data_IF_807283421207
#
_entry.id   IF_807283421207
#
_cell.length_a   1.000
_cell.length_b   1.000
_cell.length_c   1.000
_cell.angle_alpha   90.00
_cell.angle_beta   90.00
_cell.angle_gamma   90.00
#
_symmetry.space_group_name_H-M   'P 1'
#
loop_
_entity.id
_entity.type
_entity.pdbx_description
1 polymer ?
#
# COMPACT_ATOMS: atom_id res chain seq x y z
N UNK A 1 -18.38 -52.28 -24.24
CA UNK A 1 -19.64 -53.21 -24.75
C UNK A 1 -18.54 -54.31 -24.97
N UNK A 2 -18.85 -55.47 -24.22
CA UNK A 2 -18.61 -57.01 -24.13
C UNK A 2 -17.00 -57.55 -24.49
N UNK A 3 -16.97 -58.30 -22.97
CA UNK A 3 -15.58 -59.01 -22.83
C UNK A 3 -15.60 -60.50 -23.67
N UNK A 4 -13.87 -60.99 -23.63
CA UNK A 4 -14.02 -62.24 -24.07
C UNK A 4 -12.86 -62.29 -23.21
N UNK A 5 -13.20 -63.59 -22.39
CA UNK A 5 -12.58 -64.32 -21.37
C UNK A 5 -11.57 -65.51 -21.83
N UNK A 6 -10.62 -66.28 -20.97
CA UNK A 6 -9.87 -67.22 -20.93
C UNK A 6 -9.02 -67.70 -21.69
N UNK A 7 -7.47 -68.05 -20.79
CA UNK A 7 -6.91 -69.49 -20.83
C UNK A 7 -6.44 -69.53 -20.01
N UNK A 8 -6.13 -70.99 -19.25
CA UNK A 8 -6.04 -71.82 -18.05
C UNK A 8 -4.66 -71.87 -17.74
N UNK A 9 -4.06 -71.85 -16.88
CA UNK A 9 -2.75 -72.45 -16.65
C UNK A 9 -2.46 -73.17 -15.04
N UNK A 10 -3.27 -74.37 -14.65
CA UNK A 10 -2.69 -74.64 -13.46
C UNK A 10 -1.32 -74.90 -13.12
N UNK A 11 -1.26 -75.03 -11.85
CA UNK A 11 -0.07 -75.80 -10.82
C UNK A 11 1.25 -76.04 -10.67
N UNK A 12 1.69 -75.27 -9.78
CA UNK A 12 3.02 -75.96 -9.04
C UNK A 12 3.33 -75.25 -7.79
N UNK A 13 3.36 -76.37 -6.38
CA UNK A 13 3.30 -75.59 -5.30
C UNK A 13 4.10 -75.13 -4.45
N UNK A 14 4.16 -73.91 -3.70
CA UNK A 14 5.61 -73.87 -2.81
C UNK A 14 4.68 -73.84 -1.41
N UNK A 15 5.85 -73.93 -0.34
CA UNK A 15 5.40 -74.45 0.97
C UNK A 15 4.81 -73.66 1.71
N UNK A 16 3.74 -73.69 2.73
CA UNK A 16 3.44 -73.16 3.60
C UNK A 16 4.32 -72.12 4.20
N UNK A 17 3.83 -70.97 4.07
CA UNK A 17 4.48 -69.48 4.23
C UNK A 17 4.53 -69.79 5.91
N UNK A 18 5.40 -69.29 7.19
CA UNK A 18 5.41 -69.18 8.21
C UNK A 18 4.19 -68.27 9.07
N UNK A 19 3.38 -68.61 10.29
CA UNK A 19 2.37 -67.77 10.31
C UNK A 19 3.14 -66.76 10.83
N UNK A 20 2.21 -65.07 10.44
CA UNK A 20 2.29 -63.73 10.67
C UNK A 20 2.94 -63.57 12.29
N UNK A 21 4.48 -63.21 12.10
CA UNK A 21 5.40 -62.74 13.61
C UNK A 21 3.97 -61.35 13.88
N UNK A 22 3.45 -61.38 14.72
CA UNK A 22 3.00 -60.67 15.48
C UNK A 22 4.00 -59.96 16.31
N UNK A 23 4.78 -58.88 15.59
CA UNK A 23 5.33 -58.32 15.89
C UNK A 23 6.50 -57.00 14.83
N UNK A 24 5.24 -56.19 15.05
CA UNK A 24 5.15 -55.00 14.29
C UNK A 24 4.99 -53.97 15.00
N UNK A 25 5.50 -53.41 16.08
CA UNK A 25 5.18 -52.19 16.68
C UNK A 25 4.94 -51.15 15.51
N UNK A 26 4.33 -50.37 16.31
CA UNK A 26 3.67 -48.93 15.79
C UNK A 26 5.14 -48.78 15.57
N UNK A 27 5.00 -48.25 14.28
CA UNK A 27 6.18 -47.19 13.68
C UNK A 27 5.74 -45.92 14.59
N UNK A 28 6.49 -45.56 15.09
CA UNK A 28 5.69 -44.38 16.00
C UNK A 28 6.05 -43.49 14.86
N UNK A 29 4.90 -42.83 14.15
CA UNK A 29 4.68 -41.71 13.89
C UNK A 29 5.71 -40.73 14.36
N UNK A 30 6.72 -39.98 13.12
CA UNK A 30 7.58 -38.95 13.36
C UNK A 30 6.59 -37.95 13.70
N UNK A 31 6.82 -37.40 14.72
CA UNK A 31 6.04 -36.47 15.54
C UNK A 31 6.18 -35.00 13.47
N UNK A 32 4.70 -34.97 13.34
CA UNK A 32 4.48 -33.95 11.92
C UNK A 32 6.18 -32.70 12.24
N UNK A 33 6.46 -32.76 11.08
CA UNK A 33 7.89 -31.89 11.32
C UNK A 33 7.84 -30.64 12.06
N UNK A 34 8.50 -29.92 12.89
CA UNK A 34 8.19 -29.29 13.55
C UNK A 34 8.15 -27.80 12.77
N UNK A 35 6.81 -27.06 12.34
CA UNK A 35 6.17 -25.98 11.98
C UNK A 35 7.73 -25.02 12.57
N UNK A 36 8.38 -24.73 11.19
CA UNK A 36 9.08 -23.34 11.74
C UNK A 36 8.79 -22.23 12.48
N UNK A 37 9.23 -21.93 13.39
CA UNK A 37 8.60 -20.68 14.53
C UNK A 37 8.23 -19.71 13.28
N UNK A 38 7.29 -19.13 14.07
CA UNK A 38 6.73 -18.34 13.46
C UNK A 38 7.14 -16.85 13.58
N UNK A 39 7.38 -16.38 11.80
CA UNK A 39 7.69 -14.99 12.31
C UNK A 39 7.26 -13.58 13.05
N UNK A 40 8.40 -13.45 13.82
CA UNK A 40 8.11 -12.23 14.95
C UNK A 40 8.03 -11.05 14.07
N UNK A 41 8.36 -10.62 12.76
CA UNK A 41 8.18 -9.85 12.14
C UNK A 41 8.04 -9.92 10.90
N UNK A 42 6.15 -9.41 10.08
CA UNK A 42 5.53 -9.35 8.66
C UNK A 42 5.81 -8.10 8.25
N UNK A 43 5.90 -7.44 6.84
CA UNK A 43 5.46 -6.39 6.24
C UNK A 43 5.12 -6.38 4.94
N UNK A 44 5.06 -5.18 4.30
CA UNK A 44 4.98 -4.82 2.70
C UNK A 44 5.17 -4.29 2.73
N UNK A 45 6.23 -3.73 1.62
CA UNK A 45 6.69 -2.50 0.93
C UNK A 45 6.34 -2.80 -0.43
N UNK A 46 5.84 -1.89 -0.83
CA UNK A 46 5.07 -1.08 -1.65
C UNK A 46 5.55 0.15 -2.81
N UNK A 47 5.54 0.26 -3.57
CA UNK A 47 5.98 1.62 -4.31
C UNK A 47 4.65 1.60 -5.63
N UNK A 48 3.86 2.32 -5.61
CA UNK A 48 3.07 2.18 -6.65
C UNK A 48 2.45 3.55 -6.84
N UNK A 49 2.30 3.71 -8.34
CA UNK A 49 1.71 4.83 -9.02
C UNK A 49 0.37 4.77 -8.71
N UNK A 50 -0.61 5.60 -7.72
CA UNK A 50 -2.01 5.81 -7.33
C UNK A 50 -2.37 7.24 -8.09
N UNK A 51 -3.51 6.49 -8.58
CA UNK A 51 -4.26 7.39 -8.95
C UNK A 51 -5.62 7.40 -7.77
N UNK A 52 -6.08 9.03 -7.68
CA UNK A 52 -6.88 8.92 -6.40
C UNK A 52 -8.35 9.58 -7.11
N UNK A 53 -9.50 8.76 -6.58
CA UNK A 53 -10.69 9.80 -6.83
C UNK A 53 -11.09 11.29 -6.23
N UNK A 54 -11.59 11.67 -6.85
CA UNK A 54 -12.47 13.24 -6.32
C UNK A 54 -13.38 12.49 -5.30
N UNK A 55 -13.36 12.80 -3.50
CA UNK A 55 -14.15 12.17 -2.80
C UNK A 55 -15.31 12.66 -3.07
N UNK A 56 -16.39 11.65 -3.22
CA UNK A 56 -17.99 12.13 -3.67
C UNK A 56 -18.44 12.35 -4.97
N UNK A 57 -17.64 12.32 -5.68
CA UNK A 57 -17.88 12.36 -7.23
C UNK A 57 -17.87 11.15 -7.94
N UNK A 58 -18.66 10.91 -8.75
CA UNK A 58 -18.69 10.07 -10.02
C UNK A 58 -17.97 9.61 -10.85
N UNK A 59 -16.79 9.01 -10.37
CA UNK A 59 -15.89 8.17 -11.62
C UNK A 59 -14.75 9.32 -11.70
N UNK A 60 -14.18 10.51 -11.43
CA UNK A 60 -13.37 11.55 -11.49
C UNK A 60 -12.11 11.36 -10.62
N UNK A 61 -11.11 11.83 -11.28
CA UNK A 61 -9.48 11.73 -10.88
C UNK A 61 -9.58 13.10 -9.86
N UNK A 62 -8.83 13.02 -8.69
CA UNK A 62 -8.42 14.38 -8.22
C UNK A 62 -7.11 14.37 -8.52
N UNK A 63 -5.87 13.46 -9.29
CA UNK A 63 -4.71 13.37 -8.89
C UNK A 63 -4.32 12.09 -9.10
N UNK A 64 -2.86 11.92 -9.61
CA UNK A 64 -2.10 10.97 -8.97
C UNK A 64 -0.28 11.43 -8.72
N UNK A 65 0.07 10.16 -8.59
CA UNK A 65 1.77 10.37 -8.00
C UNK A 65 2.00 8.61 -8.12
N UNK A 66 3.34 8.62 -7.35
CA UNK A 66 3.67 7.40 -6.96
C UNK A 66 4.03 7.52 -5.54
N UNK A 67 3.98 6.58 -4.90
CA UNK A 67 3.60 6.40 -3.31
C UNK A 67 4.50 4.90 -3.03
N UNK A 68 5.20 5.60 -1.89
CA UNK A 68 5.57 4.33 -1.11
C UNK A 68 4.65 3.73 0.10
N UNK A 69 3.99 3.03 0.12
CA UNK A 69 4.07 2.27 1.38
C UNK A 69 4.55 1.09 2.11
N UNK A 70 5.09 1.18 2.88
CA UNK A 70 6.24 0.34 3.93
C UNK A 70 5.99 0.59 5.65
N UNK A 71 5.26 -0.97 5.74
CA UNK A 71 4.83 -1.41 6.62
C UNK A 71 5.63 -2.27 7.42
N UNK A 72 6.77 -2.31 7.89
CA UNK A 72 7.24 -3.57 8.85
C UNK A 72 6.93 -3.66 10.02
N UNK A 73 5.51 -5.07 10.71
CA UNK A 73 5.37 -4.90 12.05
C UNK A 73 5.37 -5.72 12.90
N UNK A 74 6.13 -5.56 13.69
CA UNK A 74 5.64 -6.99 15.33
C UNK A 74 4.45 -7.67 15.16
N UNK A 75 4.46 -8.97 14.77
CA UNK A 75 3.28 -10.01 14.97
C UNK A 75 2.32 -9.88 15.89
N UNK A 76 3.34 -9.61 17.23
CA UNK A 76 2.69 -9.28 18.87
C UNK A 76 1.99 -8.30 18.45
N UNK A 77 2.32 -6.74 17.94
CA UNK A 77 1.72 -5.76 18.50
C UNK A 77 0.87 -5.32 17.20
N UNK A 78 0.59 -6.16 16.25
CA UNK A 78 -0.38 -5.92 15.10
C UNK A 78 -1.69 -6.60 15.50
N UNK A 79 -1.03 -7.73 16.28
CA UNK A 79 -2.37 -8.88 16.50
C UNK A 79 -2.62 -10.04 15.24
N UNK A 80 -3.19 -11.17 15.23
CA UNK A 80 -3.59 -11.97 14.13
C UNK A 80 -4.83 -11.53 13.32
N UNK A 81 -4.93 -11.64 12.46
CA UNK A 81 -6.00 -11.41 11.63
C UNK A 81 -7.44 -12.11 12.44
N UNK A 82 -8.49 -11.48 12.26
CA UNK A 82 -9.46 -12.21 13.13
C UNK A 82 -10.55 -13.02 12.03
N UNK A 83 -10.11 -12.95 10.32
CA UNK A 83 -10.39 -13.87 9.62
C UNK A 83 -9.10 -13.53 8.27
N UNK A 84 -8.92 -15.00 7.98
CA UNK A 84 -7.88 -15.19 7.01
C UNK A 84 -8.49 -16.39 6.30
N UNK A 85 -8.71 -16.38 4.62
CA UNK A 85 -8.74 -17.72 4.31
C UNK A 85 -7.96 -18.50 3.61
N UNK A 86 -6.90 -18.12 3.69
CA UNK A 86 -5.27 -18.57 3.65
C UNK A 86 -3.80 -18.11 4.80
N UNK A 87 -3.90 -18.90 6.03
CA UNK A 87 -3.45 -18.96 6.86
C UNK A 87 -2.17 -18.63 6.52
N UNK A 88 -1.09 -17.21 6.90
CA UNK A 88 -0.03 -17.12 6.05
C UNK A 88 0.55 -16.50 4.90
N UNK A 89 -0.44 -16.86 3.74
CA UNK A 89 -0.14 -16.62 2.71
C UNK A 89 -0.58 -15.48 2.05
N UNK A 90 0.35 -14.54 1.32
CA UNK A 90 -0.02 -13.51 0.66
C UNK A 90 -1.42 -13.22 -0.48
N UNK A 91 -2.40 -13.99 -0.47
CA UNK A 91 -3.47 -14.15 -1.39
C UNK A 91 -4.80 -14.40 -0.98
N UNK A 92 -6.18 -14.33 -1.21
CA UNK A 92 -6.82 -14.33 -0.50
C UNK A 92 -7.24 -13.70 0.59
N UNK A 93 -8.25 -13.54 1.19
CA UNK A 93 -9.19 -12.32 2.09
C UNK A 93 -8.51 -12.65 3.76
N UNK A 94 -8.17 -11.20 3.82
CA UNK A 94 -8.10 -10.86 5.48
C UNK A 94 -8.24 -10.00 6.17
N UNK A 95 -8.58 -9.93 6.89
CA UNK A 95 -9.34 -8.66 8.31
C UNK A 95 -8.74 -9.04 9.53
N UNK A 96 -8.68 -7.22 9.84
CA UNK A 96 -8.03 -7.09 10.84
C UNK A 96 -9.03 -6.24 11.81
N UNK A 97 -9.80 -6.51 13.10
CA UNK A 97 -9.96 -5.35 14.17
C UNK A 97 -8.91 -4.79 14.90
N UNK A 98 -8.57 -3.70 14.48
CA UNK A 98 -7.59 -2.61 15.33
C UNK A 98 -8.18 -1.90 16.67
N UNK A 99 -7.92 -1.80 17.61
CA UNK A 99 -7.64 -0.77 18.95
C UNK A 99 -6.81 0.24 17.97
N UNK A 100 -7.12 1.46 19.04
CA UNK A 100 -6.60 2.43 18.35
C UNK A 100 -4.88 1.99 18.41
N UNK A 101 -3.91 1.69 19.36
CA UNK A 101 -2.75 1.30 19.53
C UNK A 101 -2.44 0.52 18.06
N UNK A 102 -3.05 -0.90 17.55
CA UNK A 102 -2.85 -1.65 17.02
C UNK A 102 -3.06 -1.21 15.32
N UNK A 103 -4.10 0.15 15.58
CA UNK A 103 -3.43 0.85 13.69
C UNK A 103 -2.93 1.60 13.92
N UNK A 104 -2.59 2.30 14.98
CA UNK A 104 -1.30 3.30 14.85
C UNK A 104 0.18 2.18 14.47
N UNK A 105 0.45 0.85 14.96
CA UNK A 105 1.13 0.18 15.28
C UNK A 105 1.50 -0.27 13.19
N UNK A 106 0.08 -0.54 12.90
CA UNK A 106 -0.32 -1.41 11.40
C UNK A 106 -0.22 -0.17 10.59
N UNK A 107 0.10 0.97 11.25
CA UNK A 107 0.10 2.39 9.51
C UNK A 107 1.50 3.05 9.71
N UNK A 108 2.50 2.60 10.81
CA UNK A 108 3.83 3.26 10.89
C UNK A 108 4.46 1.99 10.87
N UNK A 109 4.47 0.90 11.02
CA UNK A 109 5.89 0.48 11.03
C UNK A 109 6.93 0.37 12.28
N UNK A 110 7.75 -0.35 12.51
CA UNK A 110 8.89 -0.20 12.59
C UNK A 110 10.16 0.03 12.13
N UNK A 111 11.41 0.21 12.71
CA UNK A 111 12.61 1.14 12.10
C UNK A 111 13.35 -0.07 11.93
N UNK A 112 13.56 -0.59 10.43
CA UNK A 112 14.44 -1.61 10.31
C UNK A 112 15.38 -1.14 9.36
N UNK A 113 15.78 0.24 9.14
CA UNK A 113 16.85 0.77 8.48
C UNK A 113 16.55 1.60 7.66
N UNK A 114 17.46 1.33 6.47
CA UNK A 114 16.66 2.84 5.05
C UNK A 114 16.61 1.75 3.99
N UNK A 115 15.38 2.48 3.55
CA UNK A 115 14.84 2.19 1.97
C UNK A 115 15.18 2.85 1.50
N UNK A 116 15.73 2.30 0.04
CA UNK A 116 16.23 2.69 -1.37
C UNK A 116 15.16 2.62 -2.44
N UNK A 117 14.42 3.16 -2.99
CA UNK A 117 13.64 2.80 -4.58
C UNK A 117 14.77 3.52 -5.48
N UNK A 118 14.74 2.34 -6.28
CA UNK A 118 15.15 2.97 -7.69
C UNK A 118 14.63 2.38 -8.93
N UNK A 119 14.11 3.30 -9.88
CA UNK A 119 13.55 3.06 -11.07
C UNK A 119 14.31 3.42 -12.29
N UNK A 120 14.27 2.56 -12.82
CA UNK A 120 14.91 2.27 -14.58
C UNK A 120 13.83 2.30 -15.60
N UNK A 121 14.32 2.72 -16.93
CA UNK A 121 13.58 3.47 -17.90
C UNK A 121 13.82 4.82 -18.64
N UNK A 122 13.06 4.79 -19.69
CA UNK A 122 12.94 6.05 -20.09
C UNK A 122 12.64 7.27 -19.56
N UNK A 123 13.75 8.29 -19.10
CA UNK A 123 13.10 9.28 -17.81
C UNK A 123 12.76 8.81 -16.58
N UNK A 124 13.56 7.98 -16.20
CA UNK A 124 13.07 7.04 -14.78
C UNK A 124 12.96 8.21 -13.61
N UNK A 125 12.08 8.47 -12.75
CA UNK A 125 12.38 9.45 -12.05
C UNK A 125 13.36 8.90 -10.50
N UNK A 126 14.20 10.23 -9.98
CA UNK A 126 15.23 9.39 -9.10
C UNK A 126 14.44 9.43 -7.74
N UNK A 127 14.87 9.05 -6.96
CA UNK A 127 14.09 8.84 -5.35
C UNK A 127 15.33 8.87 -4.28
N UNK A 128 15.67 10.05 -3.46
CA UNK A 128 16.11 9.84 -2.23
C UNK A 128 15.75 8.52 -2.08
N UNK A 129 16.86 8.02 -0.42
CA UNK A 129 16.60 7.10 0.68
C UNK A 129 15.57 8.14 1.07
N UNK A 130 14.78 6.44 2.04
CA UNK A 130 13.91 6.78 2.87
C UNK A 130 13.97 6.29 3.92
N UNK A 131 14.34 6.97 5.34
CA UNK A 131 14.56 6.78 6.40
C UNK A 131 13.21 6.93 7.09
N UNK A 132 13.42 5.89 8.20
CA UNK A 132 11.83 5.95 9.24
C UNK A 132 11.72 6.91 10.04
N UNK A 133 10.79 7.92 10.29
CA UNK A 133 10.67 8.92 11.12
C UNK A 133 9.77 8.42 12.22
N UNK A 134 9.96 8.46 13.19
CA UNK A 134 8.84 8.35 14.43
C UNK A 134 7.34 8.84 14.51
N UNK A 135 6.67 8.31 14.34
CA UNK A 135 4.94 8.72 14.11
C UNK A 135 4.88 8.70 13.15
N UNK A 136 5.63 8.45 11.50
CA UNK A 136 5.39 8.90 10.77
C UNK A 136 5.73 7.87 9.51
N UNK A 137 6.26 6.87 9.79
CA UNK A 137 6.96 5.37 8.96
C UNK A 137 8.24 5.99 8.52
N UNK A 138 8.30 5.05 7.28
CA UNK A 138 8.99 5.82 6.24
C UNK A 138 8.93 6.64 5.66
N UNK A 139 9.87 7.87 5.30
CA UNK A 139 9.73 9.27 4.41
C UNK A 139 10.77 9.31 3.93
N UNK A 140 10.53 10.00 2.71
CA UNK A 140 11.35 9.65 0.86
C UNK A 140 12.37 11.32 1.43
N UNK A 141 12.64 11.89 1.62
CA UNK A 141 13.01 13.59 2.36
C UNK A 141 14.33 13.96 1.47
N UNK A 142 14.36 14.82 0.24
CA UNK A 142 15.33 15.71 -0.08
C UNK A 142 15.86 16.21 0.95
N UNK A 143 17.42 16.10 1.34
CA UNK A 143 18.16 16.54 2.40
C UNK A 143 18.19 18.16 1.89
N UNK A 144 18.44 17.92 0.34
CA UNK A 144 18.90 19.26 0.11
C UNK A 144 18.11 20.05 -0.35
N UNK A 145 16.79 19.61 0.26
CA UNK A 145 15.74 20.95 0.61
C UNK A 145 15.55 21.44 1.75
N UNK A 146 16.36 20.53 2.78
CA UNK A 146 15.65 20.83 4.40
C UNK A 146 16.08 22.45 4.35
N UNK A 147 15.85 23.20 5.03
CA UNK A 147 15.62 24.59 5.72
C UNK A 147 14.67 24.88 6.60
N UNK A 148 15.05 26.00 6.99
CA UNK A 148 14.50 26.60 8.02
C UNK A 148 13.74 28.05 7.48
N UNK A 149 13.16 28.60 7.91
CA UNK A 149 12.81 29.89 7.02
C UNK A 149 12.00 29.87 5.81
N UNK A 150 12.51 30.53 4.82
CA UNK A 150 11.13 30.92 3.25
C UNK A 150 10.19 31.85 3.69
N UNK A 151 9.34 32.30 2.71
CA UNK A 151 8.67 32.82 2.58
C UNK A 151 7.41 32.58 1.95
N UNK A 152 6.15 32.02 2.29
CA UNK A 152 5.05 31.35 1.62
C UNK A 152 4.14 33.24 1.11
N UNK A 153 3.47 32.96 0.19
CA UNK A 153 2.71 34.23 -0.66
C UNK A 153 2.04 33.25 -1.36
N UNK A 154 0.83 34.28 -2.36
CA UNK A 154 0.11 33.78 -3.22
C UNK A 154 0.29 32.88 -4.48
N UNK A 155 0.12 31.78 -4.59
CA UNK A 155 0.18 31.13 -6.06
C UNK A 155 -0.03 31.79 -7.13
N UNK A 156 0.05 31.61 -8.46
CA UNK A 156 -0.10 32.03 -9.42
C UNK A 156 -1.44 31.74 -9.87
N UNK A 157 -1.99 30.50 -9.31
CA UNK A 157 -3.23 30.31 -9.33
C UNK A 157 -4.16 30.03 -8.05
N UNK A 158 -5.33 30.24 -8.41
CA UNK A 158 -6.43 30.02 -7.09
C UNK A 158 -6.00 28.85 -6.22
N UNK A 159 -6.32 28.82 -4.63
CA UNK A 159 -5.70 27.95 -4.35
C UNK A 159 -4.52 27.04 -4.18
N UNK A 160 -3.67 27.45 -4.90
CA UNK A 160 -2.26 27.35 -4.87
C UNK A 160 -0.99 28.55 -3.59
N UNK A 161 -0.28 28.20 -3.40
CA UNK A 161 0.77 29.35 -2.53
C UNK A 161 2.04 28.99 -2.77
N UNK A 162 3.35 29.84 -3.22
CA UNK A 162 4.58 29.73 -3.36
C UNK A 162 4.92 29.43 -2.21
N UNK A 163 6.38 29.02 -2.40
CA UNK A 163 7.40 28.60 -1.08
C UNK A 163 8.59 29.11 -1.46
N UNK A 164 9.11 30.46 -1.57
CA UNK A 164 10.33 31.20 -1.31
C UNK A 164 11.73 30.39 -0.54
N UNK A 165 12.57 30.43 -0.69
CA UNK A 165 13.73 30.08 0.41
C UNK A 165 15.02 30.03 -0.46
N UNK A 166 15.67 31.88 -0.31
CA UNK A 166 17.15 31.71 -1.00
C UNK A 166 17.81 30.94 -0.77
N UNK A 167 17.77 29.69 0.44
CA UNK A 167 18.79 29.19 0.94
C UNK A 167 18.81 27.47 0.10
N UNK A 168 17.50 27.54 -0.61
CA UNK A 168 17.01 26.35 -1.33
C UNK A 168 17.39 26.17 -2.51
N UNK A 169 18.08 25.30 -3.33
CA UNK A 169 17.81 25.10 -4.83
C UNK A 169 16.81 23.95 -5.28
N UNK A 170 16.07 24.80 -5.84
CA UNK A 170 14.91 23.75 -6.78
C UNK A 170 14.92 23.65 -8.02
N UNK A 171 14.44 22.37 -8.41
CA UNK A 171 14.84 21.71 -9.64
C UNK A 171 13.72 20.53 -9.68
N UNK A 172 13.89 19.89 -10.93
CA UNK A 172 12.82 19.08 -11.42
C UNK A 172 12.82 17.92 -10.46
N UNK A 173 13.93 17.18 -10.30
CA UNK A 173 14.37 16.15 -9.46
C UNK A 173 13.86 16.03 -8.32
N UNK A 174 13.92 17.32 -7.71
CA UNK A 174 13.29 17.92 -6.07
C UNK A 174 12.33 18.43 -5.92
N UNK A 175 11.20 18.48 -6.80
CA UNK A 175 9.85 18.93 -7.09
C UNK A 175 8.78 18.20 -7.74
N UNK A 176 8.81 17.82 -8.84
CA UNK A 176 8.06 16.94 -9.48
C UNK A 176 7.32 15.98 -8.98
N UNK A 177 6.34 15.83 -8.70
CA UNK A 177 5.71 14.29 -8.21
C UNK A 177 6.49 14.54 -6.63
N UNK A 178 6.11 15.55 -5.61
CA UNK A 178 6.98 16.00 -4.64
C UNK A 178 5.70 16.62 -3.99
N UNK A 179 5.60 16.39 -2.26
CA UNK A 179 5.04 17.29 -1.59
C UNK A 179 6.25 18.11 -0.84
N UNK A 180 6.06 19.02 -0.48
CA UNK A 180 6.39 20.27 0.44
C UNK A 180 5.15 19.97 1.91
N UNK A 181 6.76 19.28 2.91
CA UNK A 181 6.35 19.18 4.12
C UNK A 181 6.59 20.51 4.59
N UNK A 182 6.00 21.41 5.37
CA UNK A 182 6.24 22.66 6.31
C UNK A 182 5.93 22.05 7.88
N UNK A 183 6.00 22.06 8.83
CA UNK A 183 6.58 22.43 10.16
C UNK A 183 6.85 23.31 11.04
N UNK A 184 6.06 24.21 12.08
CA UNK A 184 6.16 25.16 12.62
C UNK A 184 6.03 26.46 12.64
N UNK A 185 5.15 26.53 11.24
CA UNK A 185 4.89 27.99 10.45
C UNK A 185 3.55 28.77 11.48
N UNK A 186 3.80 29.86 11.63
CA UNK A 186 3.15 30.61 12.41
C UNK A 186 1.31 30.58 12.20
N UNK A 187 1.24 30.72 10.70
CA UNK A 187 -0.27 29.83 10.36
C UNK A 187 -0.72 28.47 10.39
N UNK A 188 -1.33 28.12 11.42
CA UNK A 188 -1.76 26.60 11.03
C UNK A 188 -2.07 26.26 9.77
N UNK A 189 -3.14 26.66 8.91
CA UNK A 189 -3.14 26.19 7.51
C UNK A 189 -2.35 26.45 6.40
N UNK A 190 -0.36 26.77 7.04
CA UNK A 190 0.57 26.31 6.50
C UNK A 190 1.40 24.82 6.60
N UNK A 191 0.89 24.77 8.17
CA UNK A 191 1.77 23.56 8.31
C UNK A 191 0.60 22.53 7.71
N UNK A 192 2.22 21.23 7.39
CA UNK A 192 1.17 20.27 7.01
C UNK A 192 2.10 19.53 5.93
N UNK A 193 1.55 18.85 4.96
CA UNK A 193 2.36 18.02 3.63
C UNK A 193 1.32 18.59 2.65
N UNK A 194 2.01 19.62 1.60
CA UNK A 194 1.34 19.85 0.43
C UNK A 194 1.94 19.52 -1.26
N UNK A 195 0.96 18.68 -1.58
CA UNK A 195 1.62 18.61 -3.46
C UNK A 195 1.80 20.08 -4.15
N UNK A 196 3.53 19.76 -4.86
CA UNK A 196 4.25 20.55 -5.52
C UNK A 196 3.61 20.69 -6.85
N UNK A 197 3.26 21.64 -7.79
CA UNK A 197 2.42 21.59 -8.71
C UNK A 197 3.04 22.46 -9.73
N UNK A 198 4.65 23.00 -9.32
CA UNK A 198 5.48 23.82 -10.12
C UNK A 198 6.35 24.02 -9.87
N UNK A 199 7.46 24.64 -10.48
CA UNK A 199 8.50 25.35 -10.05
C UNK A 199 8.47 26.69 -10.28
N UNK A 200 8.20 27.53 -9.37
CA UNK A 200 8.01 29.30 -9.91
C UNK A 200 9.55 29.85 -9.84
N UNK A 201 10.67 29.04 -9.82
CA UNK A 201 12.31 29.61 -9.94
C UNK A 201 12.98 28.52 -9.32
N UNK A 202 14.27 28.97 -9.26
CA UNK A 202 15.48 28.35 -8.59
C UNK A 202 15.25 28.32 -7.41
N UNK A 203 14.24 29.09 -6.58
CA UNK A 203 14.51 29.05 -4.85
C UNK A 203 13.24 29.64 -4.97
N UNK A 204 12.21 28.78 -5.87
CA UNK A 204 10.68 28.90 -5.28
C UNK A 204 9.78 27.84 -5.95
N UNK A 205 8.70 27.51 -4.93
CA UNK A 205 8.27 26.28 -5.83
C UNK A 205 6.70 26.75 -5.58
N UNK A 206 5.82 25.91 -6.39
CA UNK A 206 4.28 26.54 -6.21
C UNK A 206 3.63 25.06 -5.69
N UNK A 207 2.74 25.16 -4.77
CA UNK A 207 2.27 24.04 -3.85
C UNK A 207 0.66 24.31 -3.83
N UNK A 208 -0.10 23.30 -3.91
CA UNK A 208 -1.97 23.10 -3.53
C UNK A 208 -1.79 23.43 -2.33
N UNK A 209 -2.60 24.55 -1.68
CA UNK A 209 -2.65 25.02 -0.46
C UNK A 209 -3.74 26.00 -0.37
N UNK A 210 -5.20 25.86 -0.40
CA UNK A 210 -6.27 26.79 -0.61
C UNK A 210 -6.36 27.17 0.60
N UNK A 211 -5.99 26.90 2.07
CA UNK A 211 -6.08 27.98 3.37
C UNK A 211 -4.76 28.52 3.60
N UNK A 212 -3.79 28.36 2.47
CA UNK A 212 -2.29 29.57 3.05
C UNK A 212 -3.04 31.31 3.33
N UNK A 213 -1.79 31.02 4.05
CA UNK A 213 -1.80 32.64 4.67
C UNK A 213 -0.30 32.77 4.17
N UNK A 214 -0.23 34.51 3.70
CA UNK A 214 1.23 34.77 3.39
C UNK A 214 1.90 34.79 4.90
N UNK A 215 3.02 34.33 5.18
CA UNK A 215 3.94 34.49 6.20
C UNK A 215 5.33 34.52 5.71
N UNK A 216 6.44 34.73 6.71
CA UNK A 216 7.76 34.36 7.15
C UNK A 216 7.68 33.07 7.73
N UNK A 217 8.16 31.89 7.28
CA UNK A 217 8.25 30.63 8.27
C UNK A 217 9.40 31.32 9.26
N UNK A 218 8.97 31.09 11.03
CA UNK A 218 9.88 31.03 11.78
C UNK A 218 11.04 30.48 11.78
N UNK A 219 12.31 30.95 12.20
CA UNK A 219 13.72 30.40 12.64
C UNK A 219 13.29 28.62 13.57
N UNK A 220 11.76 28.58 14.09
CA UNK A 220 11.73 27.80 14.55
C UNK A 220 11.40 26.45 13.90
N UNK A 221 10.32 26.86 12.56
CA UNK A 221 10.18 26.33 11.58
C UNK A 221 10.86 25.80 10.73
N UNK A 222 10.38 24.80 9.60
CA UNK A 222 11.19 24.02 8.63
C UNK A 222 10.34 23.99 7.65
N UNK A 223 11.00 23.15 6.43
CA UNK A 223 10.21 22.79 5.07
C UNK A 223 11.31 21.32 4.84
N UNK A 224 10.78 20.47 3.92
CA UNK A 224 11.12 19.75 2.75
C UNK A 224 10.75 19.32 2.68
N UNK A 225 11.11 18.42 0.87
CA UNK A 225 10.23 18.05 0.01
C UNK A 225 10.20 16.44 -0.15
N UNK A 226 9.48 15.87 0.38
CA UNK A 226 8.95 14.09 0.42
C UNK A 226 8.68 13.64 -1.19
N UNK A 227 9.52 12.87 -1.95
CA UNK A 227 9.15 11.72 -2.79
C UNK A 227 8.66 10.70 -2.17
N UNK A 228 7.49 10.29 -3.11
CA UNK A 228 7.02 8.99 -2.70
C UNK A 228 6.03 8.96 -1.70
N UNK A 229 5.06 10.36 -2.11
CA UNK A 229 3.74 10.88 -1.32
C UNK A 229 2.86 11.31 -1.92
N UNK A 230 2.30 10.56 -3.06
CA UNK A 230 1.17 10.86 -4.08
C UNK A 230 0.17 11.24 -3.20
N UNK A 231 -1.29 11.76 -4.43
CA UNK A 231 -1.24 12.11 -5.33
C UNK A 231 -0.81 13.75 -5.81
N UNK A 232 -0.25 13.99 -7.15
CA UNK A 232 -0.14 15.19 -7.34
C UNK A 232 -1.53 16.12 -7.81
N UNK A 233 -2.44 17.19 -7.52
CA UNK A 233 -3.46 16.92 -8.19
C UNK A 233 -3.60 17.52 -10.06
N UNK A 234 -4.30 17.21 -10.67
CA UNK A 234 -4.65 16.66 -11.69
C UNK A 234 -3.39 16.49 -13.07
N UNK A 235 -2.53 15.86 -12.26
CA UNK A 235 -1.80 14.99 -13.07
C UNK A 235 -2.49 14.14 -13.94
N UNK A 236 -2.17 13.74 -15.06
CA UNK A 236 -2.80 13.07 -15.80
C UNK A 236 -2.56 11.56 -16.10
N UNK A 237 -3.57 10.48 -16.41
CA UNK A 237 -2.93 8.97 -16.28
C UNK A 237 -2.09 8.49 -17.36
N UNK A 238 -0.99 7.67 -17.60
CA UNK A 238 -0.34 7.67 -17.03
C UNK A 238 1.40 8.69 -16.86
N UNK A 239 1.37 9.53 -15.23
CA UNK A 239 2.16 10.51 -15.42
C UNK A 239 3.72 10.09 -14.88
N UNK A 240 3.81 8.96 -14.29
CA UNK A 240 5.34 8.78 -13.53
C UNK A 240 5.65 7.71 -13.13
N UNK A 241 5.15 6.84 -13.54
CA UNK A 241 5.55 5.08 -13.81
C UNK A 241 4.96 4.75 -15.09
N UNK A 242 5.92 5.03 -15.93
CA UNK A 242 5.88 4.22 -17.70
C UNK A 242 5.39 2.51 -17.04
N UNK A 243 4.94 2.08 -17.84
CA UNK A 243 4.76 0.71 -17.90
C UNK A 243 5.62 -0.04 -18.28
N UNK A 244 6.90 0.33 -19.05
CA UNK A 244 8.53 -0.37 -19.34
C UNK A 244 9.31 0.06 -18.14
N UNK A 245 8.93 0.68 -17.17
CA UNK A 245 9.77 0.99 -15.79
C UNK A 245 9.87 -0.03 -14.99
N UNK A 246 11.15 -0.76 -14.85
CA UNK A 246 11.89 -1.83 -13.95
C UNK A 246 11.90 -1.24 -12.41
N UNK A 247 11.14 -1.56 -10.96
CA UNK A 247 11.67 -1.16 -9.76
C UNK A 247 12.36 -1.80 -9.05
N UNK A 248 13.78 -1.09 -8.47
CA UNK A 248 14.37 -1.88 -7.21
C UNK A 248 13.94 -2.11 -6.00
N UNK A 249 14.02 -2.33 -5.17
CA UNK A 249 13.93 -1.74 -3.84
C UNK A 249 14.48 -2.69 -3.21
N UNK A 250 15.49 -2.07 -2.72
CA UNK A 250 16.90 -2.54 -1.44
C UNK A 250 16.23 -1.63 -0.07
N UNK A 251 16.86 -2.37 1.18
CA UNK A 251 16.50 -2.23 2.48
C UNK A 251 18.25 -2.04 2.84
N UNK A 252 18.43 -1.16 3.43
CA UNK A 252 20.07 -1.22 4.10
C UNK A 252 19.98 -1.24 5.55
N UNK A 253 20.03 -2.55 6.20
CA UNK A 253 19.40 -2.75 7.80
C UNK A 253 19.97 -1.91 8.62
N UNK A 254 18.90 -1.82 9.53
CA UNK A 254 19.75 -0.45 10.68
C UNK A 254 18.08 -0.79 11.91
N UNK A 255 18.61 0.81 12.96
CA UNK A 255 17.00 0.58 13.58
C UNK A 255 16.87 -0.58 13.86
N UNK A 256 16.53 -0.79 14.56
CA UNK A 256 15.36 -2.53 15.13
C UNK A 256 16.37 -3.82 14.16
N UNK A 257 17.12 -3.86 13.09
CA UNK A 257 17.39 -5.04 12.34
C UNK A 257 17.18 -6.24 12.30
N UNK A 258 15.52 -6.07 12.58
CA UNK A 258 15.29 -7.63 12.37
C UNK A 258 14.60 -8.21 11.49
N UNK A 259 14.64 -7.30 10.34
CA UNK A 259 15.04 -7.30 8.30
C UNK A 259 16.62 -7.39 8.01
N UNK A 260 17.07 -8.17 7.31
CA UNK A 260 18.41 -8.32 6.87
C UNK A 260 18.43 -7.33 5.83
N UNK A 261 19.76 -7.05 5.90
CA UNK A 261 19.89 -6.23 4.43
C UNK A 261 19.56 -6.57 2.85
N UNK A 262 18.72 -6.09 2.54
CA UNK A 262 18.74 -6.74 0.96
C UNK A 262 18.31 -6.21 0.05
N UNK A 263 18.47 -6.52 -1.54
CA UNK A 263 18.00 -5.90 -2.41
C UNK A 263 17.09 -6.90 -3.39
N UNK A 264 16.34 -5.95 -3.91
CA UNK A 264 15.10 -6.86 -4.70
C UNK A 264 14.64 -5.93 -5.94
N UNK A 265 14.85 -6.62 -7.32
CA UNK A 265 14.69 -6.44 -8.36
C UNK A 265 12.85 -6.63 -8.96
N UNK A 266 12.29 -5.84 -8.96
CA UNK A 266 11.01 -5.80 -10.10
C UNK A 266 11.57 -5.85 -11.43
N UNK A 267 10.84 -7.10 -12.28
CA UNK A 267 11.05 -6.81 -13.44
C UNK A 267 10.13 -5.63 -13.56
N UNK A 268 9.56 -5.37 -14.93
CA UNK A 268 8.40 -4.42 -15.16
C UNK A 268 7.36 -4.38 -14.28
N UNK A 269 7.20 -2.83 -13.89
CA UNK A 269 6.30 -2.37 -12.71
C UNK A 269 5.18 -2.83 -12.87
N UNK A 270 4.43 -3.34 -14.14
CA UNK A 270 3.19 -3.22 -15.08
C UNK A 270 2.71 -2.08 -15.77
N UNK A 271 2.04 -2.65 -16.46
CA UNK A 271 1.04 -2.03 -17.52
C UNK A 271 0.25 -1.58 -16.59
N UNK A 272 0.05 0.52 -16.51
CA UNK A 272 -0.79 0.88 -16.19
C UNK A 272 -2.39 0.48 -16.56
N UNK A 273 -3.79 0.66 -15.97
CA UNK A 273 -4.27 0.30 -16.07
C UNK A 273 -5.88 0.89 -16.25
N UNK A 274 -7.32 0.67 -16.90
CA UNK A 274 -8.32 2.02 -16.45
C UNK A 274 -9.38 0.82 -16.06
N UNK A 275 -10.16 1.58 -15.15
CA UNK A 275 -11.44 1.03 -14.73
C UNK A 275 -12.22 1.17 -14.71
N UNK A 276 -13.09 0.70 -15.36
CA UNK A 276 -14.30 1.09 -15.87
C UNK A 276 -15.46 2.29 -14.72
N UNK A 277 -16.13 2.94 -15.16
CA UNK A 277 -16.44 4.23 -14.28
C UNK A 277 -17.66 3.37 -13.17
N UNK A 278 -17.88 2.29 -13.51
CA UNK A 278 -18.67 1.67 -12.04
C UNK A 278 -18.12 1.19 -11.55
N UNK A 279 -16.50 0.47 -11.31
CA UNK A 279 -15.84 0.03 -10.35
C UNK A 279 -15.53 1.41 -9.94
N UNK A 280 -14.53 2.59 -10.45
CA UNK A 280 -14.63 4.08 -9.93
C UNK A 280 -15.72 4.23 -8.63
N UNK A 281 -16.96 4.01 -9.05
CA UNK A 281 -18.16 4.32 -8.05
C UNK A 281 -18.26 3.65 -6.91
N UNK A 282 -18.08 2.36 -7.24
CA UNK A 282 -18.05 1.73 -6.11
C UNK A 282 -16.94 1.36 -5.20
N UNK A 283 -15.15 2.22 -5.75
CA UNK A 283 -14.35 2.44 -4.96
C UNK A 283 -14.86 3.61 -4.06
N UNK A 284 -14.99 4.33 -4.09
CA UNK A 284 -15.88 5.79 -3.99
C UNK A 284 -17.04 5.85 -3.45
N UNK A 285 -17.51 4.74 -2.89
CA UNK A 285 -18.63 4.06 -2.06
C UNK A 285 -18.91 2.85 -1.92
N UNK A 286 -18.33 1.97 -1.42
CA UNK A 286 -18.01 1.50 -0.32
C UNK A 286 -19.08 0.62 0.40
N UNK A 287 -19.53 0.01 -0.18
CA UNK A 287 -20.97 -0.69 0.78
C UNK A 287 -20.77 -1.07 2.07
N UNK A 288 -21.36 -0.60 3.06
CA UNK A 288 -21.34 -0.63 4.44
C UNK A 288 -22.37 -1.60 5.12
N UNK A 289 -23.07 -2.30 4.37
CA UNK A 289 -24.32 -3.23 4.55
C UNK A 289 -24.01 -4.70 4.47
N UNK A 290 -22.74 -5.12 4.37
CA UNK A 290 -22.35 -6.30 4.56
C UNK A 290 -22.17 -7.23 3.32
N UNK A 291 -22.59 -6.91 1.92
CA UNK A 291 -22.80 -7.49 0.63
C UNK A 291 -21.65 -7.34 0.04
N UNK A 292 -20.66 -8.91 -0.08
CA UNK A 292 -19.88 -8.59 -1.34
C UNK A 292 -19.37 -7.13 -1.96
N UNK A 293 -18.07 -7.56 -2.50
CA UNK A 293 -17.69 -6.53 -2.59
C UNK A 293 -16.80 -7.13 -3.90
N UNK A 294 -17.29 -7.00 -5.30
CA UNK A 294 -16.52 -7.51 -6.32
C UNK A 294 -15.79 -5.89 -7.55
N UNK A 295 -14.34 -6.25 -7.67
CA UNK A 295 -14.18 -4.91 -8.49
C UNK A 295 -12.75 -6.08 -9.12
N UNK A 296 -12.94 -5.33 -10.39
CA UNK A 296 -13.09 -6.05 -11.55
C UNK A 296 -12.23 -5.21 -12.78
N UNK A 297 -11.72 -5.29 -13.77
CA UNK A 297 -11.75 -4.83 -14.76
C UNK A 297 -11.05 -5.57 -15.81
N UNK A 298 -12.29 -5.26 -17.55
CA UNK A 298 -12.05 -5.69 -18.37
C UNK A 298 -10.42 -6.03 -19.15
N UNK A 299 -10.62 -7.17 -19.97
CA UNK A 299 -9.14 -7.30 -20.67
C UNK A 299 -8.67 -6.83 -20.96
N UNK A 300 -9.78 -5.46 -21.85
CA UNK A 300 -8.84 -4.42 -21.97
C UNK A 300 -7.90 -3.40 -21.79
N UNK A 301 -8.85 -3.04 -20.52
CA UNK A 301 -8.32 -2.17 -19.78
C UNK A 301 -7.25 -3.00 -18.90
N UNK A 302 -7.05 -4.29 -18.50
CA UNK A 302 -6.35 -5.12 -17.69
C UNK A 302 -5.63 -5.93 -18.86
N UNK A 303 -5.13 -6.23 -19.86
CA UNK A 303 -4.19 -7.21 -20.37
C UNK A 303 -3.90 -8.35 -20.12
N UNK A 304 -4.05 -9.92 -20.20
CA UNK A 304 -3.16 -11.01 -19.33
C UNK A 304 -1.99 -10.43 -19.12
N UNK A 305 -1.66 -10.80 -18.03
CA UNK A 305 -0.05 -10.89 -17.93
C UNK A 305 1.00 -9.33 -17.58
N UNK A 306 -0.07 -8.39 -17.60
CA UNK A 306 -0.14 -6.84 -17.38
C UNK A 306 0.26 -6.87 -16.10
N UNK A 307 -0.32 -7.43 -14.74
CA UNK A 307 0.21 -7.57 -13.62
C UNK A 307 0.33 -9.20 -13.25
N UNK A 308 0.97 -9.31 -12.53
CA UNK A 308 0.67 -10.42 -11.33
C UNK A 308 -0.46 -11.05 -10.21
N UNK A 309 -0.43 -10.19 -9.80
CA UNK A 309 -1.90 -9.68 -8.53
C UNK A 309 -2.55 -8.05 -8.62
N UNK A 310 -3.60 -8.75 -8.75
CA UNK A 310 -4.91 -7.61 -8.44
C UNK A 310 -5.39 -8.00 -6.41
N UNK A 311 -5.24 -6.59 -6.13
CA UNK A 311 -5.31 -6.42 -4.79
C UNK A 311 -6.53 -5.89 -3.95
N UNK A 312 -7.66 -6.04 -3.40
CA UNK A 312 -8.47 -4.69 -2.93
C UNK A 312 -8.01 -4.41 -1.27
N UNK A 313 -7.61 -3.45 -0.85
CA UNK A 313 -7.49 -3.16 0.38
C UNK A 313 -8.55 -2.17 0.78
N UNK A 314 -9.14 -2.05 1.78
CA UNK A 314 -10.27 -1.75 2.45
C UNK A 314 -9.40 -0.86 3.76
N UNK A 315 -8.98 0.06 4.75
CA UNK A 315 -8.85 0.95 5.53
C UNK A 315 -10.16 1.70 6.17
N UNK A 316 -10.47 1.87 7.46
CA UNK A 316 -11.35 2.90 8.07
C UNK A 316 -10.86 3.48 9.53
N UNK A 317 -11.22 4.39 9.70
CA UNK A 317 -11.01 5.20 10.69
C UNK A 317 -12.62 5.78 11.80
N UNK A 318 -12.09 5.94 12.39
CA UNK A 318 -13.82 6.68 13.59
C UNK A 318 -12.88 7.72 14.19
N UNK A 319 -11.86 8.19 13.64
CA UNK A 319 -12.00 9.62 14.53
C UNK A 319 -12.53 10.86 13.37
N UNK A 320 -12.43 11.50 14.15
CA UNK A 320 -12.67 13.29 13.44
C UNK A 320 -12.44 13.34 12.13
N UNK A 321 -12.91 13.51 11.04
CA UNK A 321 -12.87 13.93 9.95
C UNK A 321 -13.19 15.32 9.14
N UNK A 322 -14.19 16.29 10.03
CA UNK A 322 -14.74 17.39 9.88
C UNK A 322 -13.20 18.45 9.74
N UNK A 323 -13.60 19.22 8.93
CA UNK A 323 -12.23 20.48 9.06
C UNK A 323 -10.96 19.92 8.22
N UNK A 324 -10.65 18.52 8.13
CA UNK A 324 -9.51 17.73 7.38
C UNK A 324 -9.85 17.77 5.91
N UNK A 325 -8.56 17.78 5.63
CA UNK A 325 -8.64 17.26 3.91
C UNK A 325 -9.52 16.07 3.36
N UNK A 326 -10.68 16.01 2.45
CA UNK A 326 -10.91 15.26 1.82
C UNK A 326 -10.68 13.60 1.47
N UNK A 327 -9.04 13.74 1.40
CA UNK A 327 -8.23 12.76 1.33
C UNK A 327 -7.30 11.90 2.88
N UNK A 328 -7.36 12.72 4.11
CA UNK A 328 -6.98 12.65 5.36
C UNK A 328 -7.51 11.57 5.80
N UNK A 329 -6.94 10.17 6.51
CA UNK A 329 -7.23 9.22 7.38
C UNK A 329 -6.59 9.56 8.35
N UNK A 330 -7.59 10.15 9.58
CA UNK A 330 -7.02 10.33 10.62
C UNK A 330 -6.54 8.96 11.23
N UNK A 331 -5.61 9.08 12.14
CA UNK A 331 -5.38 8.01 12.92
C UNK A 331 -6.53 7.38 13.84
N UNK A 332 -6.45 6.07 14.06
CA UNK A 332 -8.01 5.39 14.63
C UNK A 332 -8.37 6.00 15.75
N UNK A 333 -9.19 6.48 16.74
CA UNK A 333 -9.48 6.82 17.72
C UNK A 333 -9.71 5.79 18.79
N UNK A 334 -10.51 4.98 18.74
CA UNK A 334 -11.35 3.77 19.00
C UNK A 334 -10.83 2.43 18.72
N UNK A 335 -11.08 2.51 17.02
CA UNK A 335 -11.53 1.14 16.33
C UNK A 335 -11.56 1.17 14.75
N UNK A 336 -10.86 0.53 14.72
CA UNK A 336 -10.40 0.48 13.03
C UNK A 336 -10.46 -0.71 11.86
N UNK A 337 -10.78 -1.09 11.19
CA UNK A 337 -11.17 -2.32 10.48
C UNK A 337 -10.25 -2.19 9.49
N UNK A 338 -9.30 -3.29 8.81
CA UNK A 338 -8.44 -3.28 7.74
C UNK A 338 -8.55 -4.42 7.08
N UNK A 339 -9.31 -4.58 6.07
CA UNK A 339 -9.82 -5.75 4.34
C UNK A 339 -8.82 -5.78 4.03
N UNK A 340 -7.98 -6.85 3.15
CA UNK A 340 -6.79 -6.97 2.32
C UNK A 340 -7.57 -8.36 1.58
N UNK A 341 -7.90 -8.57 0.18
CA UNK A 341 -8.11 -9.62 -0.60
C UNK A 341 -7.31 -9.49 -2.07
N UNK A 342 -6.55 -10.40 -2.32
CA UNK A 342 -5.48 -10.65 -2.98
C UNK A 342 -5.72 -11.77 -4.08
N UNK A 343 -5.71 -11.66 -5.34
CA UNK A 343 -6.25 -12.71 -6.67
C UNK A 343 -5.17 -12.52 -7.35
N UNK A 344 -4.12 -14.16 -7.61
CA UNK A 344 -3.01 -13.92 -8.42
C UNK A 344 -3.40 -13.92 -10.02
N UNK A 345 -2.93 -13.55 -10.56
CA UNK A 345 -3.50 -13.78 -12.59
C UNK A 345 -4.85 -12.98 -12.53
N UNK A 346 -5.34 -12.63 -12.06
CA UNK A 346 -6.60 -12.14 -12.01
C UNK A 346 -6.72 -10.96 -12.36
N UNK A 347 -7.69 -10.61 -12.93
CA UNK A 347 -8.45 -8.85 -13.18
C UNK A 347 -9.38 -8.71 -12.44
N UNK A 348 -9.84 -9.69 -11.64
CA UNK A 348 -11.25 -9.56 -10.61
C UNK A 348 -10.95 -10.18 -9.41
N UNK A 349 -11.14 -9.40 -7.98
CA UNK A 349 -10.76 -9.49 -6.64
C UNK A 349 -12.53 -9.14 -6.45
N UNK A 350 -12.79 -10.25 -5.22
CA UNK A 350 -14.29 -10.12 -4.62
C UNK A 350 -13.75 -10.51 -3.23
N UNK A 351 -14.62 -9.48 -2.64
CA UNK A 351 -14.39 -9.35 -0.91
C UNK A 351 -15.69 -9.84 -0.48
N UNK A 352 -15.56 -11.19 0.12
CA UNK A 352 -16.67 -12.03 0.19
C UNK A 352 -17.23 -10.78 1.54
N UNK A 353 -19.17 -11.25 1.67
CA UNK A 353 -19.48 -11.13 2.45
C UNK A 353 -19.34 -11.55 3.77
N UNK A 354 -18.58 -12.61 4.50
CA UNK A 354 -18.30 -12.37 5.85
C UNK A 354 -17.11 -11.23 6.01
N UNK A 355 -16.55 -11.24 5.24
CA UNK A 355 -15.06 -9.69 5.27
C UNK A 355 -16.20 -8.38 5.52
N UNK A 356 -16.99 -7.96 4.50
CA UNK A 356 -17.86 -6.92 4.44
C UNK A 356 -18.95 -6.90 5.92
N UNK A 357 -19.00 -7.85 6.30
CA UNK A 357 -19.89 -7.71 7.65
C UNK A 357 -19.32 -7.06 8.73
N UNK A 358 -17.50 -7.42 8.84
CA UNK A 358 -16.66 -6.59 9.98
C UNK A 358 -17.16 -5.00 9.72
N UNK A 359 -17.30 -4.50 8.40
CA UNK A 359 -17.44 -2.95 7.87
C UNK A 359 -18.99 -2.68 8.15
N UNK A 360 -19.76 -3.64 7.99
CA UNK A 360 -21.02 -3.54 8.62
C UNK A 360 -21.07 -3.21 10.67
N UNK A 361 -20.66 -3.89 10.96
CA UNK A 361 -20.70 -3.99 12.30
C UNK A 361 -19.48 -2.82 12.74
N UNK A 362 -18.44 -2.05 11.86
CA UNK A 362 -18.30 -0.45 12.19
C UNK A 362 -18.97 0.49 11.62
N UNK A 363 -19.77 0.38 10.69
CA UNK A 363 -20.37 1.47 9.89
C UNK A 363 -21.43 2.38 11.08
N UNK A 364 -21.28 1.57 12.62
CA UNK A 364 -21.57 2.50 13.68
C UNK A 364 -20.87 4.01 14.21
N UNK A 365 -19.63 3.78 13.64
CA UNK A 365 -18.66 4.29 14.39
C UNK A 365 -17.64 5.12 13.13
N UNK A 366 -17.78 4.19 11.88
CA UNK A 366 -16.64 4.65 10.94
C UNK A 366 -17.26 6.13 10.73
N UNK A 367 -16.27 7.13 10.60
CA UNK A 367 -16.47 8.41 9.92
C UNK A 367 -15.52 8.30 8.43
N UNK A 368 -14.35 7.42 8.01
CA UNK A 368 -14.17 7.65 6.68
C UNK A 368 -13.36 6.17 6.70
N UNK A 369 -14.14 5.82 5.47
CA UNK A 369 -13.27 4.78 4.57
C UNK A 369 -12.42 4.71 3.55
N UNK A 370 -11.19 4.26 3.35
CA UNK A 370 -10.13 4.41 1.97
C UNK A 370 -10.38 2.82 1.68
N UNK A 371 -10.27 2.71 0.18
CA UNK A 371 -10.30 1.54 -0.48
C UNK A 371 -9.51 1.60 -1.41
N UNK A 372 -8.68 0.92 -1.89
CA UNK A 372 -7.77 0.79 -3.01
C UNK A 372 -8.24 -0.20 -4.18
N UNK A 373 -7.92 -0.63 -5.22
CA UNK A 373 -8.01 -1.60 -6.03
C UNK A 373 -6.60 -1.41 -6.71
N UNK A 374 -5.72 -2.42 -6.84
CA UNK A 374 -4.16 -2.53 -7.03
C UNK A 374 -3.92 -3.56 -8.14
N UNK A 375 -2.68 -3.07 -9.04
CA UNK A 375 -2.59 -4.04 -9.72
C UNK A 375 -1.48 -3.98 -9.74
N UNK A 376 -1.00 -4.65 -9.54
CA UNK A 376 0.65 -5.05 -8.85
C UNK A 376 1.59 -6.79 -9.27
N UNK A 377 2.95 -6.30 -9.62
CA UNK A 377 3.97 -7.02 -9.34
C UNK A 377 3.96 -7.70 -8.19
N UNK A 378 4.55 -8.93 -8.06
CA UNK A 378 5.45 -9.26 -6.53
C UNK A 378 6.46 -9.21 -7.16
N UNK A 379 7.53 -8.41 -6.58
CA UNK A 379 9.10 -8.56 -6.55
C UNK A 379 9.32 -10.03 -5.62
N UNK A 380 10.62 -10.57 -5.98
CA UNK A 380 11.41 -11.62 -5.44
C UNK A 380 11.86 -11.42 -3.87
N UNK A 381 11.14 -11.34 -3.12
CA UNK A 381 11.79 -11.01 -1.79
C UNK A 381 12.87 -12.44 -1.05
N UNK A 382 13.73 -11.57 -0.91
CA UNK A 382 14.77 -12.91 -0.10
C UNK A 382 14.03 -12.74 1.02
N UNK A 383 13.21 -12.15 1.78
CA UNK A 383 13.01 -12.23 3.57
C UNK A 383 11.51 -12.53 3.29
N UNK A 384 10.96 -13.87 3.63
CA UNK A 384 10.01 -14.81 3.58
C UNK A 384 8.93 -13.90 4.27
N UNK A 385 8.91 -13.32 5.14
CA UNK A 385 7.82 -12.44 5.72
C UNK A 385 7.58 -11.29 5.19
N UNK A 386 8.28 -10.20 4.15
CA UNK A 386 7.98 -9.29 3.66
C UNK A 386 7.23 -9.51 2.22
N UNK A 387 6.70 -8.91 2.09
CA UNK A 387 6.23 -8.38 0.52
C UNK A 387 6.71 -7.70 -0.12
N UNK A 388 6.84 -8.05 -1.29
CA UNK A 388 7.92 -6.68 -2.11
C UNK A 388 6.47 -6.76 -3.24
N UNK A 389 6.00 -5.41 -3.52
CA UNK A 389 5.41 -4.98 -4.85
C UNK A 389 5.32 -3.87 -5.50
N UNK A 390 5.32 -3.69 -6.71
CA UNK A 390 5.01 -2.48 -7.46
C UNK A 390 4.35 -2.17 -8.39
N UNK A 391 3.58 -1.46 -8.89
CA UNK A 391 2.55 -1.21 -9.65
C UNK A 391 2.05 0.20 -9.99
N UNK A 392 0.40 -0.04 -9.77
CA UNK A 392 -0.51 0.91 -9.93
C UNK A 392 -1.61 0.66 -9.27
N UNK A 393 -2.05 1.70 -8.75
CA UNK A 393 -3.26 1.29 -8.07
C UNK A 393 -4.82 2.59 -8.10
N UNK A 394 -5.81 2.52 -7.85
CA UNK A 394 -6.60 3.57 -8.25
C UNK A 394 -7.39 3.24 -6.23
N UNK A 395 -7.20 4.87 -6.13
CA UNK A 395 -7.95 4.92 -4.50
C UNK A 395 -8.90 5.40 -4.46
N UNK A 396 -10.34 5.00 -3.94
CA UNK A 396 -11.19 5.93 -3.73
C UNK A 396 -11.96 5.77 -1.95
N UNK A 397 -12.40 7.10 -1.38
CA UNK A 397 -12.77 7.16 -0.83
C UNK A 397 -14.49 7.60 -0.12
N UNK A 398 -15.10 6.86 0.97
CA UNK A 398 -16.09 7.13 1.29
C UNK A 398 -16.20 7.84 2.60
N UNK A 399 -17.44 8.78 3.11
CA UNK A 399 -17.51 9.35 4.03
C UNK A 399 -18.78 8.19 4.40
N UNK A 400 -18.99 7.54 5.08
CA UNK A 400 -20.41 6.99 5.64
C UNK A 400 -20.95 8.30 5.71
N UNK A 401 -22.62 8.17 6.16
CA UNK A 401 -23.51 8.84 6.28
C UNK A 401 -23.38 8.97 8.20
N UNK A 402 -23.65 10.44 8.99
CA UNK A 402 -23.28 10.39 10.23
C UNK A 402 -25.12 9.15 10.64
N UNK A 403 -24.81 8.62 11.47
CA UNK A 403 -25.85 8.12 12.23
C UNK A 403 -26.56 9.39 12.88
#
# INVERSE_FOLDING_TARGET
>A
MLSIVVACGDNAGTPDAPPPRADSAPTIDAAPPDAPPAPVFTGTISVAETAVLNPGTSGTFFGQGVVLGAAINDVANLGAPVMEEQPGQPIGCKAWMFNAAQAGASAIGADEGVLQVTMAGTNAPTYPACAYSAGAGYVCAHTNTVSTGGTIAAGPAAGTATLTDLDVTYNAGNTTNRFVRISGATNAGNNGAFPIVGLGGANTIVYANPAFVAENIPAAGSHVNLALAGPTPSAPDPAFMANDFTATIALTAGGGNHIPTFTSDAGDVGDDFVLETAELNKLNAIPTNGAALTLSCTAVNCPVGSATASVVQITTTDAPTAGLSPFAMPAVATSGVRIQCAALGSSTVTVPAAYMALLQAAAGTTTRTRASFSRLNLLDSPVANVSLLAGHAVVGFTNPPPN
#
